data_IF_802588936028
#
_entry.id   IF_802588936028
#
_cell.length_a   1.000
_cell.length_b   1.000
_cell.length_c   1.000
_cell.angle_alpha   90.00
_cell.angle_beta   90.00
_cell.angle_gamma   90.00
#
_symmetry.space_group_name_H-M   'P 1'
#
loop_
_entity.id
_entity.type
_entity.pdbx_description
1 polymer ?
#
# COMPACT_ATOMS: atom_id res chain seq x y z
N UNK A 1 17.86 15.71 -0.03
CA UNK A 1 18.49 14.64 -1.08
C UNK A 1 19.53 15.43 -1.79
N UNK A 2 20.71 14.93 -1.77
CA UNK A 2 21.92 15.00 -2.57
C UNK A 2 21.37 14.40 -4.52
N UNK A 3 21.88 15.94 -5.09
CA UNK A 3 21.33 15.11 -6.14
C UNK A 3 22.46 14.68 -7.22
N UNK A 4 22.51 14.18 -7.82
CA UNK A 4 23.58 13.23 -8.21
C UNK A 4 24.02 14.11 -9.63
N UNK A 5 24.95 14.92 -9.55
CA UNK A 5 25.14 15.89 -10.96
C UNK A 5 25.56 15.23 -12.18
N UNK A 6 25.36 15.78 -13.23
CA UNK A 6 26.05 15.40 -14.59
C UNK A 6 24.89 15.05 -15.56
N UNK A 7 25.01 13.97 -16.43
CA UNK A 7 23.73 13.48 -17.10
C UNK A 7 23.14 12.07 -16.39
N UNK A 8 24.15 11.50 -15.69
CA UNK A 8 23.90 10.24 -14.71
C UNK A 8 22.65 10.51 -13.86
N UNK A 9 23.00 11.52 -13.19
CA UNK A 9 21.66 11.81 -12.06
C UNK A 9 20.84 12.28 -12.53
N UNK A 10 20.92 13.32 -13.65
CA UNK A 10 19.46 13.52 -14.76
C UNK A 10 18.62 12.22 -15.51
N UNK A 11 19.17 11.60 -15.83
CA UNK A 11 18.53 9.92 -16.36
C UNK A 11 18.14 9.23 -14.81
N UNK A 12 19.02 8.90 -14.01
CA UNK A 12 18.18 8.83 -12.69
C UNK A 12 16.90 9.19 -11.92
N UNK A 13 16.90 10.94 -12.52
CA UNK A 13 16.10 11.84 -11.85
C UNK A 13 14.96 11.50 -12.49
N UNK A 14 15.02 11.63 -13.81
CA UNK A 14 13.93 11.32 -14.75
C UNK A 14 12.81 9.70 -14.50
N UNK A 15 14.05 8.69 -14.15
CA UNK A 15 13.59 7.33 -13.86
C UNK A 15 12.62 7.27 -12.94
N UNK A 16 12.93 8.21 -11.86
CA UNK A 16 12.41 8.09 -10.87
C UNK A 16 11.14 8.76 -11.14
N UNK A 17 11.01 9.97 -11.36
CA UNK A 17 10.07 10.86 -12.00
C UNK A 17 8.43 10.00 -12.63
N UNK A 18 9.36 9.45 -13.14
CA UNK A 18 8.44 8.43 -14.12
C UNK A 18 7.51 7.59 -13.75
N UNK A 19 8.24 6.70 -12.83
CA UNK A 19 8.03 5.72 -11.65
C UNK A 19 7.09 6.01 -10.63
N UNK A 20 6.67 7.51 -10.08
CA UNK A 20 6.54 8.12 -9.01
C UNK A 20 5.16 7.98 -9.90
N UNK A 21 4.61 9.10 -11.37
CA UNK A 21 4.21 9.39 -12.17
C UNK A 21 2.87 8.37 -12.73
N UNK A 22 3.70 7.07 -12.90
CA UNK A 22 2.57 5.92 -13.23
C UNK A 22 2.20 4.91 -11.83
N UNK A 23 2.52 5.44 -10.86
CA UNK A 23 1.99 4.75 -9.68
C UNK A 23 1.36 5.16 -9.12
N UNK A 24 0.02 5.03 -9.27
CA UNK A 24 -1.16 5.31 -9.14
C UNK A 24 -1.54 4.80 -7.58
N UNK A 25 -0.98 3.88 -7.65
CA UNK A 25 -1.43 3.55 -5.61
C UNK A 25 -0.56 4.67 -5.01
N UNK A 26 0.35 4.83 -5.45
CA UNK A 26 1.03 5.92 -4.32
C UNK A 26 0.73 7.47 -4.26
N UNK A 27 -0.26 7.37 -5.56
CA UNK A 27 -0.79 9.06 -5.50
C UNK A 27 -2.01 8.78 -4.84
N UNK A 28 -3.04 7.39 -4.71
CA UNK A 28 -4.34 7.30 -4.03
C UNK A 28 -3.71 7.34 -2.59
N UNK A 29 -2.13 6.54 -2.34
CA UNK A 29 -1.93 6.67 -0.61
C UNK A 29 -1.80 8.03 0.01
N UNK A 30 -0.87 9.02 -0.97
CA UNK A 30 -0.94 10.17 -1.18
C UNK A 30 -2.04 11.35 -0.65
N UNK A 31 -3.24 11.27 -1.32
CA UNK A 31 -4.48 11.15 -1.07
C UNK A 31 -5.15 11.30 0.26
N UNK A 32 -5.06 9.79 0.68
CA UNK A 32 -5.80 9.13 1.65
C UNK A 32 -4.56 9.56 3.10
N UNK A 33 -3.42 10.08 2.88
CA UNK A 33 -2.66 10.64 4.40
C UNK A 33 -3.04 11.81 4.23
N UNK A 34 -3.11 13.05 3.07
CA UNK A 34 -3.95 14.12 3.47
C UNK A 34 -5.45 14.30 3.99
N UNK A 35 -6.44 13.16 3.97
CA UNK A 35 -7.32 13.15 4.57
C UNK A 35 -7.40 12.67 6.28
N UNK A 36 -6.48 11.93 6.30
CA UNK A 36 -5.74 11.57 7.66
C UNK A 36 -5.22 12.77 8.29
N UNK A 37 -4.53 13.28 7.76
CA UNK A 37 -3.89 14.69 8.24
C UNK A 37 -4.61 15.94 8.90
N UNK A 38 -6.20 15.69 8.51
CA UNK A 38 -7.05 16.24 8.44
C UNK A 38 -6.81 17.71 7.59
N UNK A 39 -6.02 17.67 6.63
CA UNK A 39 -6.37 18.97 5.76
C UNK A 39 -7.51 19.47 4.81
N UNK A 40 -7.55 20.11 4.84
CA UNK A 40 -9.32 21.36 4.66
C UNK A 40 -9.29 20.87 3.11
N UNK A 41 -10.01 20.70 2.30
CA UNK A 41 -10.37 19.96 1.34
C UNK A 41 -9.96 19.05 0.54
N UNK A 42 -9.66 18.21 1.09
CA UNK A 42 -9.12 16.96 0.78
C UNK A 42 -10.35 16.01 0.32
N UNK A 43 -10.12 15.33 -1.07
CA UNK A 43 -11.01 14.79 -1.67
C UNK A 43 -11.07 13.12 -1.63
N UNK A 44 -11.85 12.50 -1.05
CA UNK A 44 -11.74 11.22 -1.00
C UNK A 44 -11.82 9.97 -2.39
N UNK A 45 -11.23 9.43 -2.61
CA UNK A 45 -10.79 8.41 -3.62
C UNK A 45 -12.54 7.52 -3.92
N UNK A 46 -12.79 7.78 -4.66
CA UNK A 46 -14.32 7.36 -4.88
C UNK A 46 -14.38 5.72 -4.94
N UNK A 47 -13.61 5.31 -4.65
CA UNK A 47 -13.69 3.83 -4.29
C UNK A 47 -13.42 3.28 -2.85
N UNK A 48 -13.25 4.26 -1.98
CA UNK A 48 -13.04 4.08 -0.56
C UNK A 48 -14.09 4.98 0.90
N UNK A 49 -14.39 4.48 1.41
CA UNK A 49 -15.43 4.88 2.12
C UNK A 49 -14.64 5.29 3.19
N UNK A 50 -14.65 6.37 4.68
CA UNK A 50 -14.15 7.12 5.55
C UNK A 50 -13.71 5.73 6.42
N UNK A 51 -14.29 4.69 6.76
CA UNK A 51 -13.75 3.83 7.44
C UNK A 51 -12.66 2.87 7.12
N UNK A 52 -12.41 2.68 5.41
CA UNK A 52 -11.85 2.18 5.02
C UNK A 52 -10.19 2.93 4.62
N UNK A 53 -10.31 4.48 4.51
CA UNK A 53 -9.60 5.44 4.42
C UNK A 53 -8.74 5.21 6.02
N UNK A 54 -9.40 5.07 7.21
CA UNK A 54 -8.93 5.19 8.37
C UNK A 54 -8.36 3.90 8.65
N UNK A 55 -8.78 2.45 8.42
CA UNK A 55 -7.45 1.39 8.20
C UNK A 55 -6.33 1.77 7.44
N UNK A 56 -6.25 2.66 6.09
CA UNK A 56 -5.39 2.44 5.76
C UNK A 56 -3.85 3.25 6.50
N UNK A 57 -3.73 4.04 7.41
CA UNK A 57 -2.81 4.44 8.52
C UNK A 57 -1.79 3.76 9.02
N UNK A 58 -2.22 2.55 8.39
CA UNK A 58 -1.33 1.18 9.02
C UNK A 58 -0.67 0.38 7.28
N UNK A 59 -0.99 1.16 6.25
CA UNK A 59 -0.58 0.31 5.09
C UNK A 59 0.76 0.41 5.01
N UNK A 60 1.33 -1.08 4.32
CA UNK A 60 2.87 -1.02 4.31
C UNK A 60 3.15 -0.01 3.09
N UNK A 61 4.06 0.68 2.91
CA UNK A 61 4.55 1.77 2.61
C UNK A 61 5.67 1.41 0.97
N UNK A 62 6.41 0.58 2.12
CA UNK A 62 7.98 -0.08 1.41
C UNK A 62 7.62 -1.47 0.76
N UNK A 63 8.31 -2.12 -0.27
CA UNK A 63 7.83 -3.17 -1.46
C UNK A 63 8.57 -4.51 -0.45
N UNK A 64 9.42 -4.08 0.67
CA UNK A 64 9.56 -4.97 1.70
C UNK A 64 9.00 -5.65 2.82
N UNK A 65 7.85 -4.70 2.98
CA UNK A 65 6.91 -4.63 3.96
C UNK A 65 5.63 -5.56 3.45
N UNK A 66 5.41 -4.94 1.46
CA UNK A 66 4.40 -5.53 1.01
C UNK A 66 4.86 -7.26 1.21
N UNK A 67 6.13 -7.48 0.29
CA UNK A 67 6.56 -8.72 0.22
C UNK A 67 6.40 -9.57 1.23
N UNK A 68 6.81 -9.60 2.57
CA UNK A 68 6.55 -9.76 3.75
C UNK A 68 5.19 -10.06 4.21
N UNK A 69 4.08 -9.23 4.12
CA UNK A 69 3.03 -9.43 4.09
C UNK A 69 2.33 -10.50 3.17
N UNK A 70 2.81 -10.63 1.93
CA UNK A 70 1.97 -11.32 0.73
C UNK A 70 3.01 -12.76 1.07
N UNK A 71 4.15 -13.04 1.34
CA UNK A 71 5.05 -14.46 1.83
C UNK A 71 4.28 -14.51 2.99
N UNK A 72 3.40 -14.06 4.08
CA UNK A 72 2.26 -14.76 4.76
C UNK A 72 1.32 -14.73 4.39
N UNK A 73 0.44 -13.66 3.80
CA UNK A 73 -0.39 -14.59 2.44
C UNK A 73 -0.49 -15.62 2.06
N UNK A 74 0.79 -16.23 1.57
CA UNK A 74 0.76 -17.32 0.74
C UNK A 74 0.47 -18.51 1.17
N UNK A 75 0.80 -19.07 3.23
CA UNK A 75 0.21 -19.91 3.33
C UNK A 75 -1.67 -19.98 3.04
N UNK A 76 -1.82 -18.60 3.46
CA UNK A 76 -3.44 -18.53 3.34
C UNK A 76 -4.44 -18.88 1.71
N UNK A 77 -3.46 -18.44 0.73
CA UNK A 77 -4.06 -18.23 -0.44
C UNK A 77 -3.80 -19.39 -1.73
N UNK A 78 -2.33 -19.96 -1.01
CA UNK A 78 -2.15 -21.19 -2.29
C UNK A 78 -3.06 -22.36 -1.95
N UNK A 79 -3.59 -22.55 -0.78
CA UNK A 79 -3.88 -23.85 -0.15
C UNK A 79 -5.56 -23.81 -0.73
N UNK A 80 -5.78 -25.06 -1.72
CA UNK A 80 -6.64 -25.50 -2.59
C UNK A 80 -7.87 -25.40 -1.84
N UNK A 81 -7.68 -25.46 -0.02
CA UNK A 81 -8.43 -25.96 0.69
C UNK A 81 -9.62 -25.23 1.53
N UNK A 82 -10.15 -23.64 0.74
CA UNK A 82 -10.96 -22.76 1.22
C UNK A 82 -11.62 -22.49 0.00
N UNK A 83 -12.91 -22.91 0.07
CA UNK A 83 -14.33 -22.24 -0.53
C UNK A 83 -14.60 -21.59 0.88
N UNK A 84 -13.67 -20.16 1.18
CA UNK A 84 -14.24 -18.91 2.00
C UNK A 84 -14.54 -18.03 1.51
N UNK A 85 -15.45 -17.62 2.19
CA UNK A 85 -16.27 -16.33 2.45
C UNK A 85 -15.04 -15.14 1.87
N UNK A 86 -14.79 -13.96 1.24
CA UNK A 86 -14.17 -12.60 1.55
C UNK A 86 -13.89 -12.52 3.20
N UNK A 87 -15.48 -12.63 3.62
CA UNK A 87 -15.52 -12.22 5.01
C UNK A 87 -14.60 -12.89 5.82
N UNK A 88 -14.65 -14.72 5.60
CA UNK A 88 -13.78 -15.38 6.24
C UNK A 88 -12.29 -15.78 6.33
N UNK A 89 -12.04 -14.99 5.00
CA UNK A 89 -10.35 -14.80 4.46
C UNK A 89 -10.05 -13.81 5.31
N UNK A 90 -10.73 -12.40 5.45
CA UNK A 90 -10.16 -11.68 6.09
C UNK A 90 -9.90 -11.58 7.71
N UNK A 91 -10.72 -12.97 8.22
CA UNK A 91 -10.46 -12.93 9.46
C UNK A 91 -9.57 -13.60 9.91
N UNK A 92 -9.39 -14.66 8.83
CA UNK A 92 -8.13 -15.34 9.09
C UNK A 92 -7.11 -15.11 8.95
N UNK A 93 -6.71 -13.74 7.83
CA UNK A 93 -5.51 -13.04 7.42
C UNK A 93 -5.31 -12.09 8.92
N UNK A 94 -6.00 -11.84 9.72
CA UNK A 94 -6.19 -10.75 10.92
C UNK A 94 -5.25 -11.83 12.26
N UNK A 95 -5.93 -12.88 12.14
CA UNK A 95 -5.42 -14.05 13.01
C UNK A 95 -3.95 -14.15 13.22
N UNK A 96 -3.70 -14.57 11.45
CA UNK A 96 -2.39 -15.13 10.92
C UNK A 96 -1.36 -14.38 11.11
N UNK A 97 -1.76 -12.99 10.95
CA UNK A 97 -1.27 -11.92 10.79
C UNK A 97 -1.01 -11.76 12.29
N UNK A 98 -1.86 -11.98 13.07
CA UNK A 98 -1.44 -11.52 14.66
C UNK A 98 -0.19 -12.55 15.31
N UNK A 99 -0.68 -13.57 15.19
CA UNK A 99 0.52 -14.56 15.79
C UNK A 99 1.77 -14.39 15.09
N UNK A 100 2.08 -14.53 13.70
CA UNK A 100 3.47 -14.14 13.25
C UNK A 100 4.35 -13.28 12.98
N UNK A 101 3.67 -12.33 14.35
CA UNK A 101 4.45 -10.94 14.48
C UNK A 101 4.47 -10.40 15.77
#
# INVERSE_FOLDING_TARGET
MEKVPGQQGKIIQEKLLYLIEKNVGFQTAKQITTILSGKENSIMPSNLTPSMCSCMKFAPITSVDVERSFSTYKSILTEKRTSMTSENMEKYIIVHCYENY
#
